data_IF_330052281333
#
_entry.id   IF_330052281333
#
_cell.length_a   1.000
_cell.length_b   1.000
_cell.length_c   1.000
_cell.angle_alpha   90.00
_cell.angle_beta   90.00
_cell.angle_gamma   90.00
#
_symmetry.space_group_name_H-M   'P 1'
#
loop_
_entity.id
_entity.type
_entity.pdbx_description
1 polymer ?
#
# COMPACT_ATOMS: atom_id res chain seq x y z
N UNK A 1 -18.15 3.36 -12.23
CA UNK A 1 -18.48 3.30 -10.59
C UNK A 1 -19.64 4.55 -10.62
N UNK A 2 -20.29 4.12 -9.36
CA UNK A 2 -21.61 4.84 -9.08
C UNK A 2 -21.14 4.95 -7.62
N UNK A 3 -21.43 5.90 -7.15
CA UNK A 3 -21.28 5.91 -4.99
C UNK A 3 -22.32 7.17 -4.44
N UNK A 4 -22.47 6.96 -3.50
CA UNK A 4 -23.70 7.45 -2.82
C UNK A 4 -23.28 7.87 -1.49
N UNK A 5 -23.24 9.21 -1.25
CA UNK A 5 -23.10 9.26 0.95
C UNK A 5 -24.03 10.11 1.39
N UNK A 6 -24.01 9.94 2.31
CA UNK A 6 -24.87 10.85 3.40
C UNK A 6 -24.24 10.94 4.40
N UNK A 7 -23.45 12.47 5.23
CA UNK A 7 -23.09 12.48 6.31
C UNK A 7 -24.04 12.68 7.18
N UNK A 8 -23.79 13.30 8.50
CA UNK A 8 -24.54 13.52 9.69
C UNK A 8 -23.22 14.19 10.44
N UNK A 9 -23.92 15.37 11.20
CA UNK A 9 -22.86 15.89 12.38
C UNK A 9 -23.57 16.49 13.08
N UNK A 10 -24.14 16.23 14.15
CA UNK A 10 -24.82 17.09 15.55
C UNK A 10 -24.29 17.22 16.39
N UNK A 11 -23.46 18.31 16.99
CA UNK A 11 -23.11 18.43 18.48
C UNK A 11 -21.91 17.74 18.81
N UNK A 12 -22.44 16.41 19.49
CA UNK A 12 -21.10 15.29 20.12
C UNK A 12 -21.62 14.02 19.20
N UNK A 13 -22.04 14.03 17.49
CA UNK A 13 -21.62 12.78 16.93
C UNK A 13 -21.83 13.39 15.68
N UNK A 14 -20.94 12.37 14.85
CA UNK A 14 -21.16 12.08 13.41
C UNK A 14 -21.01 11.26 12.33
N UNK A 15 -21.18 10.86 11.90
CA UNK A 15 -21.27 9.38 11.41
C UNK A 15 -21.66 10.00 9.48
N UNK A 16 -21.21 8.73 8.68
CA UNK A 16 -22.16 8.38 7.40
C UNK A 16 -22.32 6.96 6.92
N UNK A 17 -23.63 7.08 5.84
CA UNK A 17 -24.04 5.63 5.14
C UNK A 17 -23.58 5.73 4.17
N UNK A 18 -22.86 5.47 3.36
CA UNK A 18 -22.20 5.24 1.77
C UNK A 18 -22.64 4.29 1.25
N UNK A 19 -22.93 4.10 -0.26
CA UNK A 19 -23.03 2.96 -0.83
C UNK A 19 -22.28 3.45 -2.18
N UNK A 20 -21.75 2.27 -2.65
CA UNK A 20 -21.32 1.89 -4.11
C UNK A 20 -21.31 0.90 -5.10
N UNK A 21 -21.22 1.04 -5.82
CA UNK A 21 -21.64 0.16 -7.56
C UNK A 21 -20.13 0.18 -8.38
N UNK A 22 -19.69 -0.75 -8.94
CA UNK A 22 -18.65 -0.86 -9.49
C UNK A 22 -19.04 -1.77 -10.58
N UNK A 23 -18.58 -1.87 -11.72
CA UNK A 23 -18.67 -2.90 -12.74
C UNK A 23 -17.92 -2.70 -13.88
N UNK A 24 -17.33 -3.81 -13.99
CA UNK A 24 -15.98 -3.88 -15.60
C UNK A 24 -16.33 -4.62 -16.43
N UNK A 25 -16.10 -4.93 -17.65
CA UNK A 25 -16.14 -5.72 -18.89
C UNK A 25 -14.10 -5.62 -18.90
N UNK A 26 -14.14 -6.79 -19.19
CA UNK A 26 -12.46 -7.01 -19.61
C UNK A 26 -12.32 -8.15 -20.39
N UNK A 27 -11.81 -7.30 -21.72
CA UNK A 27 -11.16 -8.08 -22.64
C UNK A 27 -10.02 -8.25 -22.90
N UNK A 28 -8.82 -9.03 -22.31
CA UNK A 28 -7.59 -9.23 -22.65
C UNK A 28 -7.39 -9.78 -23.97
N UNK A 29 -7.75 -8.57 -24.87
CA UNK A 29 -6.93 -8.74 -26.01
C UNK A 29 -5.70 -8.35 -26.26
N UNK A 30 -4.70 -8.54 -26.09
CA UNK A 30 -3.44 -8.78 -25.68
C UNK A 30 -2.67 -7.90 -27.12
N UNK A 31 -3.27 -7.23 -28.03
CA UNK A 31 -2.70 -6.67 -29.48
C UNK A 31 -1.50 -7.38 -29.23
N UNK A 32 -1.23 -8.96 -28.83
CA UNK A 32 -0.27 -9.65 -28.91
C UNK A 32 0.49 -10.03 -30.10
N UNK A 33 1.85 -9.21 -30.25
CA UNK A 33 2.59 -9.67 -31.86
C UNK A 33 3.91 -10.41 -31.14
N UNK A 34 3.72 -11.88 -31.56
CA UNK A 34 4.60 -12.77 -31.12
C UNK A 34 6.56 -12.18 -31.22
N UNK A 35 6.92 -12.33 -30.24
CA UNK A 35 8.36 -12.39 -30.74
C UNK A 35 9.03 -13.39 -31.43
N UNK A 36 9.97 -13.21 -32.37
CA UNK A 36 10.32 -14.34 -33.41
C UNK A 36 10.41 -15.32 -32.97
N UNK A 37 9.92 -16.85 -33.18
CA UNK A 37 9.68 -17.97 -32.95
C UNK A 37 8.84 -18.36 -31.80
N UNK A 38 7.87 -17.04 -31.41
CA UNK A 38 7.24 -17.35 -30.82
C UNK A 38 5.74 -17.51 -31.21
N UNK A 39 4.59 -18.24 -30.72
CA UNK A 39 3.32 -18.48 -31.08
C UNK A 39 2.18 -17.53 -30.37
N UNK A 40 1.30 -16.83 -31.32
CA UNK A 40 -0.03 -16.25 -30.25
C UNK A 40 -0.59 -17.14 -28.93
N UNK A 41 -1.31 -17.02 -28.09
CA UNK A 41 -2.01 -17.79 -27.77
C UNK A 41 -3.33 -17.86 -28.64
N UNK A 42 -3.92 -19.51 -28.21
CA UNK A 42 -5.07 -19.50 -28.85
C UNK A 42 -6.63 -18.85 -28.49
N UNK A 43 -6.27 -18.82 -27.14
CA UNK A 43 -7.13 -18.52 -26.05
C UNK A 43 -7.30 -16.53 -26.21
N UNK A 44 -8.42 -15.97 -25.68
CA UNK A 44 -8.46 -14.83 -24.92
C UNK A 44 -9.37 -14.84 -23.35
N UNK A 45 -8.71 -14.31 -22.33
CA UNK A 45 -9.31 -14.25 -21.24
C UNK A 45 -10.48 -12.77 -20.96
N UNK A 46 -11.85 -13.31 -20.94
CA UNK A 46 -12.78 -12.46 -21.05
C UNK A 46 -13.34 -12.62 -19.53
N UNK A 47 -13.81 -11.26 -18.82
CA UNK A 47 -14.10 -11.37 -18.12
C UNK A 47 -15.46 -10.14 -17.58
N UNK A 48 -16.40 -10.46 -17.50
CA UNK A 48 -17.16 -9.21 -15.87
C UNK A 48 -17.32 -9.66 -14.67
N UNK A 49 -17.01 -8.44 -13.64
CA UNK A 49 -17.35 -8.53 -12.64
C UNK A 49 -17.94 -7.34 -11.98
N UNK A 50 -18.53 -7.29 -10.89
CA UNK A 50 -19.15 -6.02 -10.50
C UNK A 50 -18.91 -6.39 -8.79
N UNK A 51 -18.97 -5.15 -8.42
CA UNK A 51 -18.63 -5.11 -6.69
C UNK A 51 -19.22 -4.52 -6.39
N UNK A 52 -20.27 -4.46 -5.06
CA UNK A 52 -21.25 -3.14 -4.59
C UNK A 52 -21.46 -3.38 -3.11
N UNK A 53 -21.05 -2.09 -2.47
CA UNK A 53 -20.58 -2.26 -0.95
C UNK A 53 -21.65 -1.72 -0.24
N UNK A 54 -22.28 -1.57 1.14
CA UNK A 54 -22.44 -0.67 1.74
C UNK A 54 -21.91 -0.11 3.24
N UNK A 55 -21.48 0.82 3.37
CA UNK A 55 -20.88 1.23 4.96
C UNK A 55 -21.71 2.25 5.67
N UNK A 56 -21.50 2.28 7.48
CA UNK A 56 -22.45 2.63 8.00
C UNK A 56 -21.43 2.63 9.31
N UNK A 57 -21.43 4.01 9.67
CA UNK A 57 -20.70 4.11 11.41
C UNK A 57 -21.16 5.78 12.02
N UNK A 58 -20.93 5.48 13.16
CA UNK A 58 -21.23 6.08 13.57
C UNK A 58 -20.59 6.46 15.02
N UNK A 59 -20.12 7.54 14.91
CA UNK A 59 -19.00 8.07 16.03
C UNK A 59 -20.09 9.55 17.35
N UNK A 60 -19.59 9.05 18.38
CA UNK A 60 -20.12 9.83 19.79
C UNK A 60 -19.41 10.00 20.54
N UNK A 61 -19.42 11.05 21.08
CA UNK A 61 -18.17 11.66 22.27
C UNK A 61 -19.71 11.61 23.38
N UNK A 62 -18.94 11.01 24.38
CA UNK A 62 -19.85 10.60 25.63
C UNK A 62 -19.52 11.60 26.37
N UNK A 63 -18.34 11.72 26.83
CA UNK A 63 -17.46 12.84 27.48
C UNK A 63 -16.07 13.38 27.45
N UNK A 64 -15.96 14.23 28.63
CA UNK A 64 -14.76 15.14 27.56
C UNK A 64 -13.66 14.03 26.94
N UNK A 65 -12.70 14.22 26.09
CA UNK A 65 -11.89 13.58 25.83
C UNK A 65 -11.83 12.05 24.97
N UNK A 66 -13.71 11.47 25.25
CA UNK A 66 -13.92 10.56 24.08
C UNK A 66 -14.52 10.31 23.06
N UNK A 67 -14.09 9.43 22.56
CA UNK A 67 -14.63 9.08 20.98
C UNK A 67 -14.57 7.59 20.76
N UNK A 68 -16.43 7.28 20.74
CA UNK A 68 -16.68 5.81 20.35
C UNK A 68 -17.20 5.43 19.15
N UNK A 69 -16.66 4.80 18.43
CA UNK A 69 -17.18 4.61 16.90
C UNK A 69 -18.09 3.38 16.70
N UNK A 70 -18.98 3.15 16.47
CA UNK A 70 -19.23 2.52 15.75
C UNK A 70 -19.94 1.98 14.48
N UNK A 71 -19.41 0.65 13.78
CA UNK A 71 -19.49 0.39 12.34
C UNK A 71 -20.43 -0.86 12.06
N UNK A 72 -20.46 -0.69 11.00
CA UNK A 72 -20.93 -1.64 9.93
C UNK A 72 -20.82 -2.03 8.46
N UNK A 73 -20.36 -2.87 7.64
CA UNK A 73 -19.70 -3.02 6.34
C UNK A 73 -20.19 -3.97 5.94
N UNK A 74 -20.86 -3.86 4.50
CA UNK A 74 -21.14 -5.28 3.75
C UNK A 74 -20.70 -4.75 2.09
N UNK A 75 -20.26 -6.11 1.78
CA UNK A 75 -20.08 -6.13 0.15
C UNK A 75 -20.17 -7.40 -0.23
N UNK A 76 -20.16 -7.05 -1.38
CA UNK A 76 -20.44 -8.39 -2.32
C UNK A 76 -19.92 -8.04 -3.81
N UNK A 77 -18.88 -8.89 -4.18
CA UNK A 77 -18.08 -8.83 -5.48
C UNK A 77 -18.09 -10.32 -5.98
N UNK A 78 -17.59 -10.06 -7.20
CA UNK A 78 -17.89 -11.08 -8.12
C UNK A 78 -17.91 -11.04 -9.41
N UNK A 79 -18.00 -12.19 -10.26
CA UNK A 79 -18.14 -12.68 -11.63
C UNK A 79 -18.39 -13.74 -12.44
N UNK A 80 -18.13 -13.21 -13.70
CA UNK A 80 -17.82 -14.58 -14.61
C UNK A 80 -16.36 -14.32 -15.43
N UNK A 81 -15.86 -15.39 -15.46
CA UNK A 81 -14.67 -15.31 -16.26
C UNK A 81 -14.46 -16.57 -17.01
N UNK A 82 -13.86 -16.38 -18.48
CA UNK A 82 -13.67 -17.64 -19.61
C UNK A 82 -12.65 -17.79 -20.24
N UNK A 83 -12.37 -18.55 -21.13
CA UNK A 83 -11.66 -18.38 -21.97
C UNK A 83 -12.21 -18.49 -23.78
N UNK A 84 -11.92 -17.23 -24.61
CA UNK A 84 -12.44 -17.89 -25.85
C UNK A 84 -11.48 -18.12 -27.17
N UNK A 85 -11.52 -19.60 -27.19
CA UNK A 85 -10.84 -20.05 -28.19
C UNK A 85 -10.31 -19.54 -29.70
N UNK A 86 -9.63 -18.69 -29.61
CA UNK A 86 -9.91 -17.70 -31.54
C UNK A 86 -9.15 -18.28 -32.56
N UNK A 87 -8.40 -19.22 -32.31
CA UNK A 87 -7.42 -19.76 -33.15
C UNK A 87 -7.11 -21.87 -32.43
N UNK A 88 -6.41 -22.33 -33.43
CA UNK A 88 -6.37 -24.35 -32.99
C UNK A 88 -8.01 -25.24 -33.36
N UNK A 89 -7.70 -26.12 -32.87
CA UNK A 89 -8.65 -26.70 -32.93
C UNK A 89 -9.91 -26.62 -32.20
N UNK A 90 -9.71 -25.67 -31.13
CA UNK A 90 -10.73 -25.33 -30.37
C UNK A 90 -11.35 -24.10 -31.10
N UNK A 91 -11.25 -23.64 -32.03
CA UNK A 91 -11.38 -22.36 -32.38
C UNK A 91 -12.74 -22.44 -32.73
N UNK A 92 -13.60 -20.75 -32.05
CA UNK A 92 -15.09 -20.44 -31.70
C UNK A 92 -15.43 -21.64 -30.49
N UNK A 93 -14.73 -22.00 -29.69
CA UNK A 93 -15.23 -22.54 -28.35
C UNK A 93 -14.98 -21.63 -27.09
N UNK A 94 -15.43 -22.27 -26.38
CA UNK A 94 -15.28 -21.19 -24.65
C UNK A 94 -15.13 -22.46 -23.91
N UNK A 95 -14.02 -21.99 -22.79
CA UNK A 95 -13.83 -22.57 -21.35
C UNK A 95 -14.45 -21.42 -20.54
N UNK A 96 -14.65 -22.09 -19.39
CA UNK A 96 -15.86 -21.31 -18.61
C UNK A 96 -14.30 -21.31 -16.85
N UNK A 97 -14.15 -20.70 -16.38
CA UNK A 97 -13.36 -20.28 -15.32
C UNK A 97 -13.79 -20.17 -14.17
N UNK A 98 -14.99 -19.58 -13.88
CA UNK A 98 -15.20 -18.74 -12.94
C UNK A 98 -16.80 -18.42 -13.20
N UNK A 99 -17.89 -18.40 -12.40
CA UNK A 99 -19.22 -18.10 -12.40
C UNK A 99 -19.84 -17.97 -11.00
N UNK A 100 -19.34 -16.61 -9.99
CA UNK A 100 -19.56 -16.61 -8.44
C UNK A 100 -19.69 -15.17 -8.24
N UNK A 101 -20.22 -15.31 -7.18
CA UNK A 101 -20.15 -14.08 -6.04
C UNK A 101 -20.32 -14.37 -4.41
N UNK A 102 -19.28 -13.34 -3.98
CA UNK A 102 -18.89 -13.73 -2.56
C UNK A 102 -19.25 -12.16 -2.08
N UNK A 103 -19.63 -12.59 -0.63
CA UNK A 103 -20.34 -11.54 0.70
C UNK A 103 -19.37 -11.40 1.72
N UNK A 104 -19.12 -10.33 2.33
CA UNK A 104 -18.54 -9.93 3.16
C UNK A 104 -19.15 -8.96 3.92
N UNK A 105 -19.05 -9.42 5.84
CA UNK A 105 -19.87 -8.75 6.42
C UNK A 105 -19.28 -8.12 7.40
N UNK A 106 -19.24 -6.88 7.74
CA UNK A 106 -18.18 -6.49 9.36
C UNK A 106 -19.00 -5.89 10.16
N UNK A 107 -18.45 -5.94 11.59
CA UNK A 107 -18.82 -5.04 12.35
C UNK A 107 -17.61 -4.70 13.25
N UNK A 108 -17.59 -3.14 14.12
CA UNK A 108 -16.52 -2.99 14.58
C UNK A 108 -17.18 -1.90 15.40
N UNK A 109 -16.20 -1.91 16.38
CA UNK A 109 -16.16 -1.00 17.20
C UNK A 109 -14.64 -0.29 17.86
N UNK A 110 -14.54 1.08 17.62
CA UNK A 110 -12.90 1.78 17.95
C UNK A 110 -13.43 2.57 19.30
N UNK A 111 -12.36 3.08 20.10
CA UNK A 111 -12.23 4.26 21.15
C UNK A 111 -11.50 4.54 21.59
N UNK A 112 -11.35 6.08 21.27
CA UNK A 112 -10.50 6.87 21.62
C UNK A 112 -10.66 7.18 22.87
N UNK A 113 -9.58 7.51 23.77
CA UNK A 113 -10.10 8.29 25.64
C UNK A 113 -8.65 9.52 25.34
N UNK A 114 -9.10 10.47 25.62
CA UNK A 114 -7.70 11.62 25.72
C UNK A 114 -7.81 11.31 27.57
N UNK A 115 -7.13 11.10 28.16
CA UNK A 115 -6.44 11.06 29.24
C UNK A 115 -5.66 12.31 30.01
N UNK A 116 -6.33 13.31 29.99
CA UNK A 116 -5.77 14.70 30.84
C UNK A 116 -4.82 15.21 29.32
N UNK A 117 -3.89 15.94 29.58
CA UNK A 117 -3.26 16.49 27.91
C UNK A 117 -1.91 15.57 27.98
N UNK A 118 -1.70 14.15 28.75
CA UNK A 118 -0.15 13.91 28.69
C UNK A 118 -0.42 12.11 27.65
N UNK A 119 -1.76 11.98 27.63
CA UNK A 119 -1.79 10.70 26.79
C UNK A 119 -3.52 10.42 26.28
N UNK A 120 -3.15 9.47 25.25
CA UNK A 120 -3.93 9.06 24.24
C UNK A 120 -3.84 7.81 24.08
N UNK A 121 -5.23 7.05 24.81
CA UNK A 121 -5.31 5.76 24.40
C UNK A 121 -6.59 5.54 23.45
N UNK A 122 -6.44 4.07 22.49
CA UNK A 122 -7.35 4.02 21.66
C UNK A 122 -7.17 2.72 21.54
N UNK A 123 -8.19 1.77 21.02
CA UNK A 123 -8.53 0.32 20.81
C UNK A 123 -9.46 0.18 20.06
N UNK A 124 -9.45 -0.27 19.65
CA UNK A 124 -10.62 -1.40 18.62
C UNK A 124 -10.93 -2.71 18.34
N UNK A 125 -12.02 -3.03 17.66
CA UNK A 125 -12.30 -4.83 17.52
C UNK A 125 -12.97 -4.11 16.75
N UNK A 126 -12.80 -5.11 15.15
CA UNK A 126 -13.59 -5.66 14.34
C UNK A 126 -13.53 -6.88 14.18
N UNK A 127 -14.53 -7.82 13.75
CA UNK A 127 -15.01 -9.23 13.40
C UNK A 127 -15.87 -9.20 11.92
N UNK A 128 -14.91 -9.53 11.43
CA UNK A 128 -15.50 -9.70 10.00
C UNK A 128 -15.69 -10.80 9.34
N UNK A 129 -16.73 -11.27 8.44
CA UNK A 129 -17.44 -12.84 8.00
C UNK A 129 -17.18 -12.42 6.35
N UNK A 130 -16.74 -13.39 5.72
CA UNK A 130 -16.55 -13.56 4.40
C UNK A 130 -17.12 -14.93 4.19
N UNK A 131 -18.01 -15.27 3.34
CA UNK A 131 -19.38 -16.15 3.04
C UNK A 131 -18.59 -17.75 2.74
N UNK A 132 -17.14 -17.62 2.57
CA UNK A 132 -16.93 -18.78 2.33
C UNK A 132 -15.47 -18.67 2.98
N UNK A 133 -14.42 -18.04 3.51
CA UNK A 133 -12.91 -17.95 3.96
C UNK A 133 -13.35 -18.02 5.73
N UNK A 134 -14.63 -17.67 5.86
CA UNK A 134 -14.94 -18.00 7.51
C UNK A 134 -15.08 -16.60 8.10
N UNK A 135 -14.72 -16.58 9.84
CA UNK A 135 -14.38 -15.15 10.14
C UNK A 135 -13.04 -14.66 10.68
N UNK A 136 -13.16 -13.55 10.37
CA UNK A 136 -11.52 -12.76 11.18
C UNK A 136 -11.88 -12.09 12.74
N UNK A 137 -11.14 -11.95 13.51
CA UNK A 137 -10.77 -10.97 14.65
C UNK A 137 -9.89 -10.13 14.50
N UNK A 138 -10.22 -8.48 14.42
CA UNK A 138 -8.88 -8.08 14.03
C UNK A 138 -8.95 -6.70 15.00
N UNK A 139 -8.62 -7.41 16.31
CA UNK A 139 -8.63 -6.03 17.47
C UNK A 139 -6.66 -5.55 16.89
N UNK A 140 -7.45 -4.01 17.72
CA UNK A 140 -6.14 -3.18 17.44
C UNK A 140 -5.89 -2.17 18.89
N UNK A 141 -5.22 -2.05 19.33
CA UNK A 141 -4.62 -0.98 20.53
C UNK A 141 -3.83 -0.07 20.62
N UNK A 142 -3.19 0.95 21.27
CA UNK A 142 -2.54 1.91 20.88
C UNK A 142 -2.36 2.79 22.22
N UNK A 143 -1.61 3.76 22.65
CA UNK A 143 -1.14 4.49 23.78
C UNK A 143 -0.27 5.59 22.84
N UNK A 144 -0.69 6.48 22.91
CA UNK A 144 0.29 7.92 22.73
C UNK A 144 0.67 9.05 24.17
N UNK A 145 1.84 8.98 24.53
CA UNK A 145 2.02 9.69 25.56
C UNK A 145 2.82 11.05 25.14
N UNK A 146 2.36 12.42 25.41
CA UNK A 146 2.33 13.74 25.14
C UNK A 146 3.40 14.14 26.44
N UNK A 147 4.78 13.92 26.26
CA UNK A 147 5.41 14.31 27.27
C UNK A 147 6.06 15.78 27.83
N UNK A 148 5.45 16.71 26.72
CA UNK A 148 5.92 17.83 26.81
C UNK A 148 7.10 17.78 26.17
N UNK A 149 7.51 19.27 25.93
CA UNK A 149 9.12 19.88 24.78
C UNK A 149 8.89 19.07 23.86
N UNK A 150 7.52 18.84 23.19
CA UNK A 150 7.37 18.94 22.11
C UNK A 150 7.75 17.11 21.83
N UNK A 151 7.55 15.84 22.89
CA UNK A 151 7.93 14.67 22.83
C UNK A 151 7.08 14.45 22.74
N UNK A 152 6.91 13.11 21.80
CA UNK A 152 5.94 12.18 21.86
C UNK A 152 6.00 10.49 21.63
N UNK A 153 5.98 9.88 22.62
CA UNK A 153 6.00 8.10 22.56
C UNK A 153 4.67 7.83 22.21
N UNK A 154 4.83 6.58 21.08
CA UNK A 154 3.26 5.94 20.65
C UNK A 154 3.95 4.46 20.97
N UNK A 155 3.20 3.60 21.34
CA UNK A 155 2.91 2.38 21.28
C UNK A 155 1.92 1.74 20.44
N UNK A 156 1.94 0.88 19.81
CA UNK A 156 0.72 0.33 19.42
C UNK A 156 0.70 -1.33 18.64
N UNK A 157 0.03 -1.56 18.62
CA UNK A 157 -0.80 -3.23 18.30
C UNK A 157 -1.41 -2.90 17.33
N UNK A 158 -1.49 -3.85 15.95
CA UNK A 158 -2.55 -3.96 15.57
C UNK A 158 -2.60 -5.47 14.97
N UNK A 159 -3.39 -6.13 14.22
CA UNK A 159 -3.90 -7.18 13.18
C UNK A 159 -4.57 -6.36 12.10
N UNK A 160 -3.93 -6.94 11.12
CA UNK A 160 -4.18 -6.98 9.69
C UNK A 160 -4.96 -8.44 9.18
N UNK A 161 -5.57 -8.68 8.24
CA UNK A 161 -5.92 -9.63 7.28
C UNK A 161 -6.14 -9.56 6.02
N UNK A 162 -5.92 -10.57 4.82
CA UNK A 162 -6.76 -10.59 3.71
C UNK A 162 -7.59 -11.94 3.58
N UNK A 163 -8.63 -11.88 2.48
CA UNK A 163 -9.35 -12.74 2.48
C UNK A 163 -8.63 -13.33 1.16
N UNK A 164 -8.53 -14.72 0.90
CA UNK A 164 -8.10 -15.32 -0.35
C UNK A 164 -9.03 -14.59 -1.69
N UNK A 165 -8.68 -14.67 -2.93
CA UNK A 165 -9.62 -14.10 -3.63
C UNK A 165 -9.71 -15.18 -4.40
N UNK A 166 -10.97 -14.95 -5.17
CA UNK A 166 -12.01 -15.89 -6.41
C UNK A 166 -10.85 -16.40 -7.02
N UNK A 167 -9.56 -15.75 -8.11
CA UNK A 167 -8.79 -15.99 -8.49
C UNK A 167 -7.94 -17.22 -7.85
N UNK A 168 -7.35 -16.77 -6.54
CA UNK A 168 -6.45 -17.90 -5.91
C UNK A 168 -7.14 -19.23 -5.99
N UNK A 169 -8.80 -19.04 -5.23
CA UNK A 169 -9.53 -19.97 -4.69
C UNK A 169 -9.77 -21.05 -5.83
N UNK A 170 -10.60 -20.54 -6.60
CA UNK A 170 -11.33 -21.08 -7.97
C UNK A 170 -10.84 -20.62 -9.05
N UNK A 171 -10.26 -19.64 -10.03
CA UNK A 171 -10.09 -19.61 -11.07
C UNK A 171 -9.64 -20.52 -12.40
N UNK A 172 -8.02 -21.12 -11.69
CA UNK A 172 -7.22 -22.19 -12.00
C UNK A 172 -7.01 -23.26 -11.54
N UNK A 173 -6.81 -24.36 -12.31
CA UNK A 173 -6.51 -25.24 -11.74
C UNK A 173 -5.25 -25.83 -11.31
N UNK A 174 -4.64 -26.73 -10.82
CA UNK A 174 -5.89 -27.18 -9.62
C UNK A 174 -6.06 -26.04 -8.51
N UNK A 175 -7.06 -26.37 -8.32
CA UNK A 175 -8.07 -25.01 -7.53
C UNK A 175 -7.75 -26.06 -6.16
N UNK A 176 -7.58 -24.13 -5.13
CA UNK A 176 -7.92 -24.59 -3.49
C UNK A 176 -9.28 -23.66 -2.95
N UNK A 177 -10.18 -24.13 -3.13
CA UNK A 177 -11.30 -23.52 -2.17
C UNK A 177 -11.63 -23.73 -1.02
N UNK A 178 -10.54 -24.04 -0.49
CA UNK A 178 -9.91 -24.45 1.60
C UNK A 178 -8.78 -23.25 1.88
N UNK A 179 -8.64 -22.63 0.83
CA UNK A 179 -7.64 -21.33 1.43
C UNK A 179 -8.37 -20.47 2.55
N UNK A 180 -7.34 -20.20 3.63
CA UNK A 180 -7.80 -19.40 4.87
C UNK A 180 -7.08 -17.82 4.69
N UNK A 181 -7.80 -17.07 5.14
CA UNK A 181 -7.20 -15.82 5.63
C UNK A 181 -5.86 -15.87 6.24
N UNK A 182 -5.45 -14.86 5.00
CA UNK A 182 -3.71 -14.32 5.82
C UNK A 182 -3.61 -13.64 6.76
N UNK A 183 -3.04 -13.33 7.86
CA UNK A 183 -3.06 -12.76 9.15
C UNK A 183 -1.79 -12.13 9.01
N UNK A 184 -1.78 -11.00 9.63
CA UNK A 184 -0.40 -10.28 10.40
C UNK A 184 -0.99 -9.22 11.46
N UNK A 185 0.56 -9.41 12.31
CA UNK A 185 0.14 -8.81 13.43
C UNK A 185 1.62 -7.96 13.41
N UNK A 186 1.01 -6.70 13.78
CA UNK A 186 2.10 -5.40 13.63
C UNK A 186 2.43 -4.80 15.15
N UNK A 187 2.96 -4.92 15.21
CA UNK A 187 4.07 -4.16 16.81
C UNK A 187 4.70 -2.89 16.69
N UNK A 188 4.82 -1.68 16.84
CA UNK A 188 4.97 -0.54 16.73
C UNK A 188 5.36 0.33 17.74
N UNK A 189 6.28 0.72 18.27
CA UNK A 189 7.13 1.80 19.38
C UNK A 189 8.09 2.95 18.63
N UNK A 190 7.32 3.89 18.78
CA UNK A 190 7.58 5.72 17.85
C UNK A 190 7.61 6.41 19.23
N UNK A 191 9.19 6.83 18.87
CA UNK A 191 9.55 8.22 19.35
C UNK A 191 9.74 9.79 18.50
N UNK A 192 9.29 10.46 18.73
CA UNK A 192 9.29 11.74 18.11
C UNK A 192 9.30 12.95 19.25
N UNK A 193 9.94 14.15 18.81
CA UNK A 193 10.20 15.48 19.09
C UNK A 193 10.48 16.43 18.30
N UNK A 194 9.45 17.68 18.44
CA UNK A 194 9.64 18.90 17.94
C UNK A 194 10.20 19.87 18.53
N UNK A 195 11.74 21.01 18.30
CA UNK A 195 11.92 21.32 18.89
C UNK A 195 12.51 22.78 17.81
N UNK A 196 12.88 23.96 18.41
CA UNK A 196 12.84 25.16 17.89
C UNK A 196 12.03 25.42 17.50
N UNK A 197 11.08 25.68 18.11
CA UNK A 197 9.29 26.14 17.54
C UNK A 197 8.84 25.78 16.28
N UNK A 198 8.98 24.28 16.03
CA UNK A 198 8.88 23.70 15.18
C UNK A 198 9.78 23.54 14.36
N UNK A 199 10.31 23.96 13.76
CA UNK A 199 11.50 24.45 12.72
C UNK A 199 12.41 22.93 12.54
N UNK A 200 12.76 22.01 13.57
CA UNK A 200 13.49 20.89 13.92
C UNK A 200 12.63 19.77 14.28
N UNK A 201 12.13 18.90 13.37
CA UNK A 201 11.33 17.50 14.13
C UNK A 201 12.34 16.71 14.00
N UNK A 202 12.08 15.33 14.39
CA UNK A 202 12.75 14.28 14.05
C UNK A 202 12.08 12.87 14.68
N UNK A 203 12.60 11.78 14.51
CA UNK A 203 11.52 10.78 15.28
C UNK A 203 12.03 9.30 14.75
N UNK A 204 11.60 8.50 15.22
CA UNK A 204 12.29 6.89 15.26
C UNK A 204 10.73 6.08 15.89
N UNK A 205 10.71 5.35 14.80
CA UNK A 205 9.95 3.77 14.64
C UNK A 205 10.46 2.82 15.04
N UNK A 206 10.67 1.79 15.50
CA UNK A 206 10.60 0.58 15.60
C UNK A 206 9.60 -0.45 15.42
N UNK A 207 9.82 -1.15 14.61
CA UNK A 207 8.07 -2.73 14.06
C UNK A 207 8.91 -3.69 14.05
N UNK A 208 8.08 -4.25 14.16
CA UNK A 208 8.02 -6.07 14.08
C UNK A 208 6.13 -6.29 13.58
N UNK A 209 6.89 -7.43 12.48
CA UNK A 209 5.61 -7.53 11.68
C UNK A 209 6.10 -9.23 11.73
N UNK A 210 4.59 -9.76 12.31
CA UNK A 210 4.34 -11.41 12.51
C UNK A 210 3.13 -12.00 11.26
N UNK A 211 3.78 -12.28 10.21
CA UNK A 211 2.66 -12.71 8.98
C UNK A 211 2.78 -13.90 8.68
N UNK A 212 1.19 -14.89 8.98
CA UNK A 212 1.11 -16.38 8.99
C UNK A 212 -0.16 -16.25 7.85
N UNK A 213 -0.47 -17.67 7.34
CA UNK A 213 -0.70 -18.42 6.79
C UNK A 213 -0.88 -17.58 5.01
N UNK A 214 0.24 -16.33 4.67
CA UNK A 214 0.43 -16.41 3.52
C UNK A 214 0.01 -17.29 2.08
N UNK A 215 -0.36 -17.01 1.15
CA UNK A 215 -1.22 -17.93 0.21
C UNK A 215 0.51 -17.73 -0.84
N UNK A 216 0.95 -18.74 -1.14
CA UNK A 216 2.13 -18.84 -1.90
C UNK A 216 1.56 -19.79 -2.91
N UNK A 217 2.37 -19.84 -4.48
CA UNK A 217 1.78 -20.90 -5.39
C UNK A 217 3.14 -21.75 -5.12
N UNK A 218 2.83 -23.17 -4.49
CA UNK A 218 3.49 -24.30 -4.86
C UNK A 218 3.79 -25.44 -5.33
N UNK A 219 4.70 -26.71 -5.51
CA UNK A 219 3.91 -27.42 -6.17
C UNK A 219 2.74 -28.18 -5.53
N UNK A 220 1.95 -28.85 -5.92
CA UNK A 220 0.59 -29.73 -5.78
C UNK A 220 1.45 -30.84 -4.51
N UNK A 221 1.27 -30.82 -3.55
CA UNK A 221 1.58 -31.87 -2.34
C UNK A 221 0.59 -33.16 -3.22
N UNK A 222 -0.69 -33.24 -3.80
CA UNK A 222 -1.18 -34.13 -4.03
C UNK A 222 -1.58 -34.45 -5.36
N UNK A 223 -0.97 -34.27 -6.22
CA UNK A 223 -0.87 -34.30 -7.47
C UNK A 223 0.11 -33.59 -8.91
N UNK A 224 0.04 -33.23 -10.10
CA UNK A 224 0.52 -32.47 -10.63
C UNK A 224 0.37 -30.94 -10.60
N UNK A 225 1.58 -30.09 -10.91
CA UNK A 225 1.22 -28.31 -11.65
C UNK A 225 1.26 -28.17 -10.11
N UNK A 226 0.85 -26.49 -9.91
CA UNK A 226 1.21 -25.68 -8.86
C UNK A 226 -0.34 -25.02 -8.18
N UNK A 227 0.31 -25.28 -6.81
CA UNK A 227 -1.61 -24.80 -6.38
C UNK A 227 -0.85 -24.22 -5.42
N UNK A 228 -1.88 -23.15 -4.76
CA UNK A 228 -2.23 -22.06 -4.10
C UNK A 228 -2.60 -22.86 -2.55
N UNK A 229 -1.91 -22.39 -1.84
CA UNK A 229 -1.83 -22.77 -0.40
C UNK A 229 -0.85 -21.91 0.75
N UNK A 230 -1.90 -22.10 1.58
CA UNK A 230 -1.30 -21.36 3.10
C UNK A 230 -0.43 -21.76 4.13
N UNK A 231 0.74 -21.14 3.42
CA UNK A 231 2.17 -22.11 3.65
C UNK A 231 3.59 -21.60 4.36
N UNK A 232 2.67 -19.85 3.53
CA UNK A 232 3.67 -18.65 4.16
C UNK A 232 3.94 -17.70 5.10
N UNK A 233 4.87 -17.43 6.12
CA UNK A 233 5.54 -17.00 7.38
C UNK A 233 6.10 -15.96 6.50
N UNK A 234 5.87 -14.73 7.27
CA UNK A 234 6.92 -13.43 7.22
C UNK A 234 6.86 -13.31 8.62
N UNK A 235 8.77 -13.02 8.87
CA UNK A 235 8.91 -12.53 10.22
C UNK A 235 9.85 -10.90 9.85
N UNK A 236 9.02 -9.87 9.92
CA UNK A 236 10.03 -8.71 9.79
C UNK A 236 10.27 -7.76 10.84
N UNK A 237 11.58 -7.16 11.13
CA UNK A 237 12.13 -6.65 12.08
C UNK A 237 12.41 -5.11 11.42
N UNK A 238 11.95 -3.93 11.84
CA UNK A 238 12.96 -3.05 11.24
C UNK A 238 13.29 -1.28 12.56
N UNK A 239 13.90 -0.60 11.52
CA UNK A 239 13.98 1.17 12.28
C UNK A 239 13.69 1.75 11.23
N UNK A 240 13.00 2.94 11.53
CA UNK A 240 12.27 3.88 10.45
C UNK A 240 13.19 4.88 10.98
N UNK A 241 14.23 6.30 10.87
CA UNK A 241 14.53 7.46 11.38
C UNK A 241 13.73 8.18 10.30
N UNK A 242 13.81 9.59 10.67
CA UNK A 242 12.86 10.87 9.98
C UNK A 242 13.57 11.85 10.54
N UNK A 243 14.14 13.28 9.96
CA UNK A 243 14.02 14.33 10.34
C UNK A 243 14.30 15.31 9.17
N UNK A 244 13.51 16.57 10.14
CA UNK A 244 13.19 17.58 8.88
C UNK A 244 13.45 18.90 9.78
N UNK A 245 14.46 19.88 9.22
CA UNK A 245 14.34 20.65 9.35
C UNK A 245 14.65 22.01 8.83
N UNK A 246 13.60 23.15 9.06
CA UNK A 246 13.90 24.13 8.20
C UNK A 246 14.85 25.24 9.19
N UNK A 247 15.77 25.56 8.43
CA UNK A 247 16.93 26.47 8.97
C UNK A 247 16.41 27.60 9.60
N UNK A 248 15.96 28.70 8.14
CA UNK A 248 15.30 29.93 8.17
C UNK A 248 14.66 29.72 6.70
N UNK A 249 14.17 30.90 6.65
CA UNK A 249 12.75 31.13 5.38
C UNK A 249 12.87 30.15 4.08
N UNK A 250 14.39 30.06 3.90
CA UNK A 250 15.03 30.02 3.20
C UNK A 250 15.57 28.67 2.61
N UNK A 251 15.76 28.09 3.34
CA UNK A 251 16.43 26.64 3.45
C UNK A 251 15.60 25.73 4.30
N UNK A 252 15.58 24.91 3.56
CA UNK A 252 15.03 23.38 4.52
C UNK A 252 15.70 22.25 4.10
N UNK A 253 15.70 21.31 5.21
CA UNK A 253 16.33 19.76 4.65
C UNK A 253 15.33 18.88 5.22
N UNK A 254 15.48 17.89 4.73
CA UNK A 254 14.88 16.34 4.89
C UNK A 254 15.76 15.54 4.88
N UNK A 255 15.08 14.35 5.58
CA UNK A 255 15.88 12.64 5.60
C UNK A 255 14.92 11.83 6.05
N UNK A 256 14.88 10.30 5.62
CA UNK A 256 14.83 9.55 6.16
C UNK A 256 15.78 8.05 6.04
N UNK A 257 16.14 7.34 6.68
CA UNK A 257 16.61 5.96 6.92
C UNK A 257 15.72 5.01 7.59
N UNK A 258 15.70 3.65 6.81
CA UNK A 258 14.76 2.54 6.92
C UNK A 258 15.98 1.25 6.76
N UNK A 259 15.78 0.31 7.92
CA UNK A 259 16.61 -0.74 8.12
C UNK A 259 15.10 -1.74 7.84
N UNK A 260 15.22 -2.52 7.34
CA UNK A 260 14.14 -3.91 6.98
C UNK A 260 15.17 -4.92 7.40
N UNK A 261 14.92 -5.53 8.87
CA UNK A 261 15.38 -7.27 8.45
C UNK A 261 14.35 -8.28 8.17
N UNK A 262 14.29 -8.95 6.99
CA UNK A 262 13.71 -10.11 6.42
C UNK A 262 14.10 -11.54 6.98
N UNK A 263 13.38 -12.43 7.51
CA UNK A 263 13.38 -13.55 7.76
C UNK A 263 13.30 -14.19 6.33
N UNK A 264 12.57 -14.00 5.19
CA UNK A 264 12.41 -14.46 3.97
C UNK A 264 12.59 -13.01 2.92
N UNK A 265 13.72 -13.12 2.07
CA UNK A 265 13.50 -12.29 1.39
C UNK A 265 12.15 -11.84 0.75
N UNK A 266 12.13 -10.93 0.47
CA UNK A 266 10.85 -10.19 -0.74
C UNK A 266 11.33 -9.78 -1.79
N UNK A 267 11.27 -10.11 -3.07
CA UNK A 267 11.49 -8.87 -4.24
C UNK A 267 11.27 -7.84 -4.35
N UNK A 268 11.44 -6.66 -4.37
CA UNK A 268 11.73 -5.14 -4.33
C UNK A 268 11.50 -4.80 -3.50
N UNK A 269 11.60 -5.59 -2.28
CA UNK A 269 12.15 -5.07 -0.57
C UNK A 269 13.56 -4.70 -0.35
N UNK A 270 14.19 -3.55 0.01
CA UNK A 270 15.72 -3.26 0.03
C UNK A 270 15.60 -3.39 1.58
N UNK A 271 16.50 -3.62 2.36
CA UNK A 271 17.29 -3.88 3.39
C UNK A 271 18.09 -2.20 4.09
N UNK A 272 18.64 -1.74 3.06
CA UNK A 272 18.87 -0.49 3.40
C UNK A 272 17.86 0.78 2.02
N UNK A 273 17.77 1.61 3.02
CA UNK A 273 16.87 2.73 2.22
C UNK A 273 17.04 4.52 3.16
N UNK A 274 18.07 4.84 2.17
CA UNK A 274 18.61 6.40 2.77
C UNK A 274 18.03 7.36 1.38
N UNK A 275 17.14 8.64 2.40
CA UNK A 275 17.25 9.67 1.83
C UNK A 275 17.77 10.68 2.47
N UNK A 276 18.63 11.70 1.69
CA UNK A 276 18.81 13.32 2.23
C UNK A 276 18.10 14.60 1.39
N UNK A 277 17.17 14.99 1.43
CA UNK A 277 16.66 16.24 0.79
C UNK A 277 17.29 17.71 1.14
N UNK A 278 17.49 18.53 0.27
CA UNK A 278 17.07 20.22 0.46
C UNK A 278 16.52 20.71 -0.05
N UNK A 279 16.28 21.65 0.10
CA UNK A 279 15.28 22.61 -0.51
C UNK A 279 15.78 24.20 -0.29
N UNK A 280 15.89 24.99 -1.35
CA UNK A 280 16.30 26.47 -1.20
C UNK A 280 14.84 27.27 -2.09
N UNK A 281 14.37 27.90 -1.39
CA UNK A 281 13.27 28.66 -1.97
C UNK A 281 13.44 30.21 -1.35
N UNK A 282 13.91 31.18 -2.28
CA UNK A 282 14.15 32.78 -2.30
C UNK A 282 13.65 33.74 -3.35
N UNK A 283 12.73 34.55 -2.91
CA UNK A 283 12.30 35.89 -4.25
C UNK A 283 11.68 34.69 -5.21
N UNK A 284 12.58 34.56 -6.27
CA UNK A 284 11.73 33.72 -7.90
C UNK A 284 12.54 32.63 -8.18
N UNK A 285 13.61 32.09 -7.56
CA UNK A 285 13.94 30.74 -6.96
C UNK A 285 13.28 29.52 -6.07
N UNK A 286 13.36 28.76 -6.58
CA UNK A 286 13.06 27.51 -6.33
C UNK A 286 13.76 26.30 -6.58
N UNK A 287 14.68 25.67 -5.64
CA UNK A 287 15.55 24.84 -6.16
C UNK A 287 15.45 23.58 -4.52
N UNK A 288 15.15 22.32 -5.26
CA UNK A 288 15.28 20.88 -4.54
C UNK A 288 16.29 19.82 -4.84
N UNK A 289 16.85 19.39 -4.23
CA UNK A 289 17.85 18.50 -4.78
C UNK A 289 17.32 17.30 -3.97
N UNK A 290 17.74 16.46 -4.08
CA UNK A 290 18.00 14.74 -2.97
C UNK A 290 18.46 13.43 -3.39
N UNK A 291 19.36 13.19 -2.49
CA UNK A 291 20.08 12.02 -2.65
C UNK A 291 19.18 11.06 -2.43
N UNK A 292 18.90 9.34 -3.20
CA UNK A 292 18.72 8.31 -2.43
C UNK A 292 19.57 7.08 -2.57
N UNK A 293 20.03 6.37 -1.37
CA UNK A 293 20.88 5.30 -1.25
C UNK A 293 19.77 3.92 -1.28
N UNK A 294 20.23 3.19 -1.95
CA UNK A 294 19.29 1.83 -1.83
C UNK A 294 20.26 0.40 -1.64
N UNK A 295 20.07 -0.24 -0.73
CA UNK A 295 21.53 -1.45 -0.67
C UNK A 295 20.39 -2.76 -0.25
N UNK A 296 20.77 -3.82 -0.52
CA UNK A 296 20.11 -5.00 -0.23
C UNK A 296 18.64 -5.24 -1.13
N UNK A 297 18.14 -4.66 -2.20
CA UNK A 297 17.49 -4.58 -2.75
C UNK A 297 17.54 -5.87 -3.58
N UNK A 298 16.63 -6.99 -3.13
CA UNK A 298 16.37 -8.27 -3.60
C UNK A 298 15.60 -7.91 -4.99
N UNK A 299 16.17 -8.00 -5.74
CA UNK A 299 15.62 -8.16 -6.96
C UNK A 299 14.70 -9.44 -7.90
N UNK A 300 15.12 -10.43 -7.33
CA UNK A 300 14.64 -11.70 -7.14
C UNK A 300 15.24 -12.42 -6.29
N UNK A 301 14.75 -13.73 -5.93
CA UNK A 301 14.62 -14.37 -4.34
C UNK A 301 15.23 -16.20 -4.92
N UNK A 302 14.79 -16.49 -6.19
CA UNK A 302 15.62 -17.69 -6.98
C UNK A 302 15.95 -17.54 -8.21
N UNK A 303 17.30 -17.53 -8.16
CA UNK A 303 18.41 -17.35 -7.76
C UNK A 303 18.21 -15.91 -7.05
N UNK A 304 18.94 -15.98 -5.70
CA UNK A 304 19.18 -14.66 -5.24
C UNK A 304 19.90 -13.88 -6.13
N UNK A 305 19.38 -13.03 -6.50
CA UNK A 305 19.70 -11.60 -7.15
C UNK A 305 19.79 -10.27 -6.06
N UNK A 306 20.94 -9.49 -5.64
CA UNK A 306 20.34 -7.95 -5.16
C UNK A 306 21.32 -6.99 -5.59
N UNK A 307 20.55 -5.61 -5.58
CA UNK A 307 21.04 -4.36 -6.51
C UNK A 307 21.32 -3.17 -4.96
N UNK A 308 21.98 -2.48 -5.72
CA UNK A 308 22.90 -1.47 -4.72
C UNK A 308 23.17 -0.70 -5.41
N UNK A 309 22.52 1.02 -5.58
CA UNK A 309 22.27 1.95 -6.11
C UNK A 309 22.23 3.59 -4.97
N UNK A 310 22.84 4.48 -5.86
CA UNK A 310 22.25 6.02 -5.70
C UNK A 310 21.75 6.84 -6.90
N UNK A 311 20.81 7.31 -6.65
CA UNK A 311 19.66 8.02 -7.45
C UNK A 311 20.37 9.25 -6.61
N UNK A 312 20.44 10.26 -7.56
CA UNK A 312 20.63 11.91 -7.51
C UNK A 312 19.18 13.06 -8.35
N UNK A 313 18.97 13.30 -7.09
CA UNK A 313 17.69 14.02 -8.22
C UNK A 313 17.61 15.68 -7.68
N UNK A 314 17.50 16.49 -8.76
CA UNK A 314 17.24 18.11 -8.82
C UNK A 314 16.30 18.48 -9.77
N UNK A 315 15.50 19.68 -8.96
CA UNK A 315 14.47 20.14 -9.75
C UNK A 315 14.85 21.89 -9.39
N UNK A 316 14.67 22.68 -10.64
CA UNK A 316 14.85 23.93 -10.33
C UNK A 316 13.26 24.41 -11.31
N UNK A 317 13.29 25.86 -9.98
CA UNK A 317 12.14 26.64 -10.79
C UNK A 317 12.13 28.21 -10.95
N UNK A 318 12.05 28.57 -11.85
CA UNK A 318 12.14 30.13 -12.02
C UNK A 318 10.99 31.24 -11.96
N UNK A 319 10.93 31.99 -11.11
CA UNK A 319 9.31 32.82 -11.51
C UNK A 319 9.92 33.97 -12.18
N UNK A 320 9.89 33.91 -13.66
CA UNK A 320 10.35 35.41 -14.47
C UNK A 320 9.08 36.45 -14.29
N UNK A 321 8.06 35.99 -13.98
CA UNK A 321 7.31 37.02 -13.68
C UNK A 321 5.66 36.36 -13.18
N UNK A 322 5.25 37.16 -12.59
CA UNK A 322 3.81 36.85 -11.84
C UNK A 322 3.16 35.96 -12.73
N UNK A 323 2.70 35.51 -13.52
CA UNK A 323 2.17 34.48 -14.88
C UNK A 323 3.20 33.78 -15.27
N UNK A 324 4.59 33.68 -15.44
CA UNK A 324 5.37 33.24 -16.20
C UNK A 324 6.32 32.35 -15.32
N UNK A 325 6.07 31.11 -14.66
CA UNK A 325 7.52 30.09 -13.88
C UNK A 325 8.06 29.67 -15.36
N UNK A 326 9.08 29.29 -15.18
CA UNK A 326 9.60 28.16 -16.02
C UNK A 326 10.33 27.11 -15.12
N UNK A 327 10.65 26.01 -15.13
CA UNK A 327 11.00 24.65 -14.61
C UNK A 327 12.23 23.98 -15.20
N UNK A 328 13.01 22.95 -14.63
CA UNK A 328 13.26 22.08 -14.95
C UNK A 328 13.92 21.23 -14.03
N UNK A 329 14.23 19.87 -14.50
CA UNK A 329 14.35 18.37 -13.41
C UNK A 329 15.00 17.74 -14.30
N UNK A 330 15.74 17.33 -13.68
CA UNK A 330 16.90 16.32 -14.01
C UNK A 330 16.60 14.81 -12.51
N UNK A 331 16.29 13.39 -13.15
CA UNK A 331 16.51 12.27 -12.52
C UNK A 331 17.89 11.37 -12.35
N UNK A 332 17.74 10.69 -11.73
CA UNK A 332 19.19 9.60 -11.89
C UNK A 332 20.25 10.57 -12.54
N UNK A 333 20.87 11.49 -11.90
CA UNK A 333 21.57 12.46 -12.48
C UNK A 333 22.97 11.79 -12.68
N UNK A 334 22.84 10.79 -11.51
CA UNK A 334 24.19 9.80 -11.51
C UNK A 334 23.88 8.42 -12.54
N UNK A 335 23.35 8.93 -13.54
CA UNK A 335 23.04 7.77 -14.84
C UNK A 335 23.53 6.40 -14.00
N UNK A 336 23.14 6.05 -13.02
CA UNK A 336 22.87 4.73 -12.52
C UNK A 336 22.22 3.75 -13.41
N UNK A 337 23.24 2.28 -13.60
CA UNK A 337 21.82 1.19 -14.43
C UNK A 337 21.54 0.53 -13.18
N UNK A 338 20.19 0.08 -12.90
CA UNK A 338 19.46 -0.42 -11.47
C UNK A 338 18.58 -1.34 -12.06
N UNK A 339 18.14 -2.28 -11.72
CA UNK A 339 16.68 -2.82 -11.88
C UNK A 339 15.90 -2.64 -10.31
N UNK A 340 14.55 -2.71 -10.19
CA UNK A 340 13.42 -2.84 -8.91
C UNK A 340 13.57 -4.59 -9.02
N UNK A 341 12.79 -4.95 -9.95
CA UNK A 341 12.80 -6.38 -10.35
C UNK A 341 13.71 -6.85 -11.70
N UNK A 342 14.16 -8.52 -11.46
CA UNK A 342 15.35 -8.80 -12.09
C UNK A 342 14.68 -8.59 -13.85
N UNK A 343 15.27 -8.25 -15.23
CA UNK A 343 15.42 -8.11 -16.37
C UNK A 343 14.02 -7.27 -16.47
N UNK A 344 13.97 -6.14 -15.69
CA UNK A 344 12.96 -4.77 -15.68
C UNK A 344 14.06 -3.72 -15.49
N UNK A 345 15.30 -3.28 -16.45
CA UNK A 345 15.70 -2.40 -16.39
C UNK A 345 14.70 -0.80 -15.90
N UNK A 346 15.67 0.03 -15.31
CA UNK A 346 14.97 1.61 -14.88
C UNK A 346 15.39 2.38 -15.87
N UNK A 347 15.07 3.50 -16.23
CA UNK A 347 15.53 4.50 -16.80
C UNK A 347 16.83 5.06 -15.80
N UNK A 348 18.25 4.91 -17.18
CA UNK A 348 19.31 6.04 -16.76
C UNK A 348 18.86 7.66 -16.73
N UNK A 349 19.81 8.30 -16.69
CA UNK A 349 19.43 10.14 -16.16
C UNK A 349 18.41 10.14 -17.24
N UNK A 350 17.77 11.14 -16.92
CA UNK A 350 16.42 11.96 -17.32
C UNK A 350 16.52 13.47 -17.08
N UNK A 351 15.96 13.96 -18.46
CA UNK A 351 15.43 15.31 -17.88
C UNK A 351 14.67 15.93 -18.35
N UNK A 352 13.54 17.05 -17.92
CA UNK A 352 12.73 17.56 -18.15
C UNK A 352 12.70 19.47 -18.19
N UNK A 353 12.05 19.94 -19.42
CA UNK A 353 11.41 21.18 -18.48
C UNK A 353 10.15 21.66 -19.22
N UNK A 354 9.38 22.98 -18.81
CA UNK A 354 8.18 23.21 -19.55
C UNK A 354 8.44 24.84 -18.44
N UNK A 355 7.47 25.25 -18.63
CA UNK A 355 6.90 26.65 -18.74
C UNK A 355 5.38 26.31 -18.18
N UNK A 356 5.49 27.01 -16.99
CA UNK A 356 4.06 27.37 -16.15
C UNK A 356 3.15 28.97 -16.86
N UNK A 357 2.29 28.57 -17.15
CA UNK A 357 1.67 29.85 -17.01
C UNK A 357 0.03 30.10 -16.05
N UNK A 358 0.17 31.39 -15.60
CA UNK A 358 -0.91 31.35 -14.67
C UNK A 358 -2.02 32.60 -14.86
N UNK A 359 -3.07 32.64 -15.73
CA UNK A 359 -3.75 33.91 -15.68
C UNK A 359 -4.70 34.16 -14.92
#
# INVERSE_FOLDING_TARGET
MTSFAVENEYGKTSGALSFFYNWGDHRINDGYTPSEGELPPDDRFLSYDDMMGASLYQSLQLFRGSRITLGADWFRYGGRAWNEYVSGEQAGSTSPLVDMHEDEVAGYVDVRQDVGSWLTLNAGLRVDHHSRAGTEWVPQAGAAFHLGAGIELKLSASKGFRYPTLREMHMFPPQNPDLRPESMWNYEAAFSQRLLDGRLSYGVNLFYIDGRNLILTLPNPNGSGMLNQNSGRIENAGVELQAAWRIDRSWSLDGNYSFLHMEQPLPAAPEHKLYVGAAFVRGRWSVATGIQYIAGLYTQTDPVQTEEFVLWNLRASFRATRWLSLWARGENLLAQSYQIIAGYPMPRATAMGGIELKF
#
